data_IF_312897805770
#
_entry.id   IF_312897805770
#
_cell.length_a   1.000
_cell.length_b   1.000
_cell.length_c   1.000
_cell.angle_alpha   90.00
_cell.angle_beta   90.00
_cell.angle_gamma   90.00
#
_symmetry.space_group_name_H-M   'P 1'
#
loop_
_entity.id
_entity.type
_entity.pdbx_description
1 polymer ?
#
# COMPACT_ATOMS: atom_id res chain seq x y z
N UNK A 1 2.89 14.04 -8.64
CA UNK A 1 1.35 13.81 -8.85
C UNK A 1 1.02 15.36 -8.88
N UNK A 2 0.92 15.81 -7.70
CA UNK A 2 -0.18 16.94 -7.30
C UNK A 2 -0.17 18.35 -9.05
N UNK A 3 0.60 18.45 -10.06
CA UNK A 3 0.63 19.16 -11.40
C UNK A 3 0.25 18.53 -12.38
N UNK A 4 -1.12 17.26 -11.94
CA UNK A 4 -1.61 16.47 -12.98
C UNK A 4 -2.93 16.67 -12.18
N UNK A 5 -4.02 16.85 -13.62
CA UNK A 5 -5.21 17.25 -12.94
C UNK A 5 -5.62 15.36 -12.71
N UNK A 6 -6.89 15.49 -11.55
CA UNK A 6 -7.17 14.35 -10.82
C UNK A 6 -6.08 14.12 -9.59
N UNK A 7 -5.06 14.92 -9.48
CA UNK A 7 -4.00 14.64 -8.31
C UNK A 7 -3.93 13.77 -6.95
N UNK A 8 -5.31 14.23 -6.80
CA UNK A 8 -6.09 13.07 -5.33
C UNK A 8 -6.51 11.60 -5.55
N UNK A 9 -6.67 11.64 -7.08
CA UNK A 9 -6.97 10.47 -7.91
C UNK A 9 -5.84 9.97 -7.95
N UNK A 10 -4.98 10.12 -8.60
CA UNK A 10 -3.70 9.42 -8.45
C UNK A 10 -3.17 9.17 -7.11
N UNK A 11 -3.23 10.06 -6.33
CA UNK A 11 -2.70 9.81 -5.05
C UNK A 11 -3.37 8.33 -3.97
N UNK A 12 -4.29 8.49 -4.50
CA UNK A 12 -5.85 7.16 -4.00
C UNK A 12 -5.32 6.12 -4.43
N UNK A 13 -4.58 5.63 -5.68
CA UNK A 13 -4.33 4.59 -6.58
C UNK A 13 -3.19 4.38 -6.31
N UNK A 14 -2.05 5.23 -5.95
CA UNK A 14 -0.83 4.98 -5.48
C UNK A 14 -0.69 4.99 -3.61
N UNK A 15 -1.90 5.48 -3.12
CA UNK A 15 -2.17 4.53 -1.96
C UNK A 15 -2.65 3.24 -1.77
N UNK A 16 -3.65 3.05 -2.60
CA UNK A 16 -4.13 1.41 -2.58
C UNK A 16 -2.82 0.41 -2.82
N UNK A 17 -1.91 1.39 -4.15
CA UNK A 17 -1.18 0.33 -4.11
C UNK A 17 0.24 -0.09 -3.34
N UNK A 18 0.34 1.08 -2.30
CA UNK A 18 1.47 0.39 -0.96
C UNK A 18 0.93 0.22 -0.14
N UNK A 19 -0.68 0.81 0.26
CA UNK A 19 -0.77 0.09 1.87
C UNK A 19 -1.46 -1.49 0.91
N UNK A 20 -1.93 -1.70 0.12
CA UNK A 20 -2.25 -2.43 -0.06
C UNK A 20 -1.12 -3.97 -0.52
N UNK A 21 0.25 -3.46 -1.00
CA UNK A 21 1.20 -4.40 -0.81
C UNK A 21 1.42 -4.71 0.59
N UNK A 22 0.98 -3.96 1.50
CA UNK A 22 1.98 -3.92 3.18
C UNK A 22 0.67 -4.76 3.73
N UNK A 23 -0.45 -4.69 3.46
CA UNK A 23 -1.70 -5.38 4.10
C UNK A 23 -2.25 -6.45 3.57
N UNK A 24 -1.71 -6.52 2.08
CA UNK A 24 -2.09 -7.92 1.31
C UNK A 24 -3.53 -8.05 0.96
N UNK A 25 -4.07 -7.10 1.35
CA UNK A 25 -6.16 -7.24 1.32
C UNK A 25 -6.15 -5.55 1.18
N UNK A 26 -7.08 -5.99 -0.72
CA UNK A 26 -8.27 -5.05 -1.25
C UNK A 26 -9.33 -4.04 -0.28
N UNK A 27 -9.90 -5.40 0.77
CA UNK A 27 -10.53 -4.29 1.86
C UNK A 27 -10.08 -3.44 2.92
N UNK A 28 -8.77 -4.12 3.32
CA UNK A 28 -8.11 -3.30 4.25
C UNK A 28 -7.98 -1.55 3.23
N UNK A 29 -7.10 -2.34 2.40
CA UNK A 29 -6.46 -1.23 1.47
C UNK A 29 -7.58 0.21 0.85
N UNK A 30 -8.82 -0.66 0.43
CA UNK A 30 -9.99 0.21 -0.13
C UNK A 30 -10.50 0.99 1.32
N UNK A 31 -10.62 0.67 2.82
CA UNK A 31 -11.41 1.48 4.00
C UNK A 31 -10.49 2.17 4.57
N UNK A 32 -8.87 1.90 4.47
CA UNK A 32 -7.81 2.69 5.33
C UNK A 32 -7.51 4.03 4.51
N UNK A 33 -7.61 3.50 2.84
CA UNK A 33 -7.51 4.83 1.96
C UNK A 33 -8.58 5.74 1.37
N UNK A 34 -9.83 4.88 1.31
CA UNK A 34 -11.00 5.82 0.77
C UNK A 34 -11.35 6.41 2.19
N UNK A 35 -10.99 5.72 3.16
CA UNK A 35 -11.63 6.33 4.53
C UNK A 35 -11.44 7.98 4.84
N UNK A 36 -9.83 7.92 4.16
CA UNK A 36 -8.72 9.23 4.44
C UNK A 36 -9.44 9.96 2.89
N UNK A 37 -9.55 9.35 2.14
CA UNK A 37 -8.74 10.14 0.53
C UNK A 37 -10.06 10.79 -0.23
N UNK A 38 -11.22 9.75 0.02
CA UNK A 38 -12.97 10.30 -0.54
C UNK A 38 -13.22 11.50 0.11
N UNK A 39 -13.43 11.83 1.23
CA UNK A 39 -13.56 13.21 1.76
C UNK A 39 -12.94 13.93 1.55
N UNK A 40 -11.46 13.97 1.29
CA UNK A 40 -11.08 14.80 1.03
C UNK A 40 -11.02 15.13 -0.60
N UNK A 41 -11.33 13.99 -1.07
CA UNK A 41 -11.70 14.25 -2.59
C UNK A 41 -12.86 15.05 -3.13
N UNK A 42 -13.80 14.87 -2.33
CA UNK A 42 -15.09 15.35 -2.54
C UNK A 42 -14.87 16.92 -1.63
N UNK A 43 -14.59 17.45 -0.73
CA UNK A 43 -14.10 18.50 -0.69
C UNK A 43 -13.27 19.25 -1.02
N UNK A 44 -12.28 18.34 -2.11
CA UNK A 44 -11.72 19.27 -3.04
C UNK A 44 -12.85 19.66 -4.54
N UNK A 45 -14.16 19.10 -4.35
CA UNK A 45 -14.90 19.51 -5.75
C UNK A 45 -14.72 18.49 -6.51
N UNK A 46 -14.29 16.64 -6.13
CA UNK A 46 -14.47 15.92 -6.82
C UNK A 46 -15.94 15.35 -6.67
N UNK A 47 -16.69 14.53 -7.88
CA UNK A 47 -17.66 14.06 -7.43
C UNK A 47 -17.40 12.41 -6.73
N UNK A 48 -18.43 12.34 -5.72
CA UNK A 48 -18.21 11.49 -4.81
C UNK A 48 -18.00 9.59 -5.39
N UNK A 49 -19.16 9.89 -6.42
CA UNK A 49 -18.90 8.20 -7.24
C UNK A 49 -17.84 8.18 -7.74
N UNK A 50 -17.06 9.36 -8.79
CA UNK A 50 -15.69 9.22 -9.64
C UNK A 50 -14.54 8.67 -8.27
N UNK A 51 -14.86 9.54 -7.32
CA UNK A 51 -13.54 9.17 -6.04
C UNK A 51 -13.71 7.97 -5.50
N UNK A 52 -14.89 7.31 -4.97
CA UNK A 52 -15.64 6.07 -5.15
C UNK A 52 -14.94 4.85 -5.75
N UNK A 53 -15.37 5.09 -7.34
CA UNK A 53 -15.00 4.32 -8.42
C UNK A 53 -13.10 4.07 -8.09
N UNK A 54 -12.58 4.71 -8.19
CA UNK A 54 -11.03 5.22 -8.09
C UNK A 54 -10.52 4.01 -7.16
N UNK A 55 -10.85 4.55 -6.24
CA UNK A 55 -10.64 3.89 -4.51
C UNK A 55 -10.89 2.38 -5.00
N UNK A 56 -11.77 1.98 -5.12
CA UNK A 56 -12.43 0.98 -5.54
C UNK A 56 -12.09 -0.39 -6.48
N UNK A 57 -11.74 0.43 -7.60
CA UNK A 57 -10.97 0.23 -9.17
C UNK A 57 -9.93 -0.35 -8.53
N UNK A 58 -8.89 0.74 -7.50
CA UNK A 58 -7.26 0.92 -7.24
C UNK A 58 -7.15 -0.19 -5.75
N UNK A 59 -7.58 -0.48 -5.33
CA UNK A 59 -7.66 -1.27 -4.24
C UNK A 59 -7.33 -2.86 -4.40
N UNK A 60 -7.44 -3.75 -5.61
CA UNK A 60 -6.91 -5.15 -5.70
C UNK A 60 -5.86 -5.25 -6.24
N UNK A 61 -4.86 -3.93 -6.75
CA UNK A 61 -3.48 -3.52 -7.16
C UNK A 61 -2.43 -4.04 -5.78
N UNK A 62 -3.49 -3.43 -4.76
CA UNK A 62 -2.24 -4.36 -3.30
C UNK A 62 -2.35 -5.85 -3.23
N UNK A 63 -3.22 -6.21 -3.65
CA UNK A 63 -3.11 -7.79 -3.38
C UNK A 63 -1.85 -8.34 -4.53
N UNK A 64 -1.61 -7.50 -5.73
CA UNK A 64 -0.75 -8.61 -6.97
C UNK A 64 0.20 -7.56 -6.76
N UNK A 65 0.78 -6.64 -6.05
CA UNK A 65 1.88 -5.96 -6.23
C UNK A 65 2.29 -6.47 -4.41
N UNK A 66 3.95 -7.30 -4.76
CA UNK A 66 4.20 -7.96 -3.61
C UNK A 66 4.53 -6.74 -2.49
N UNK A 67 4.96 -7.74 -1.26
CA UNK A 67 4.70 -9.25 -0.86
C UNK A 67 2.76 -9.50 -0.75
N UNK A 68 2.68 -10.31 -1.63
CA UNK A 68 1.30 -11.10 -1.66
C UNK A 68 0.84 -12.06 -0.66
N UNK A 69 0.03 -12.41 -0.18
CA UNK A 69 -0.89 -13.91 0.47
C UNK A 69 -0.83 -14.67 -0.84
N UNK A 70 -1.65 -13.85 -1.61
CA UNK A 70 -2.51 -14.92 -2.77
C UNK A 70 -1.00 -15.76 -3.59
N UNK A 71 0.20 -14.58 -3.51
CA UNK A 71 1.12 -15.54 -3.98
C UNK A 71 1.91 -16.85 -3.87
N UNK A 72 1.75 -16.19 -2.08
CA UNK A 72 2.95 -17.31 -1.42
C UNK A 72 1.22 -18.70 -1.21
N UNK A 73 0.87 -18.28 -0.83
CA UNK A 73 -0.79 -19.48 -1.24
C UNK A 73 -0.92 -20.94 -2.16
N UNK A 74 -0.73 -19.67 -3.43
CA UNK A 74 -0.49 -20.13 -4.86
C UNK A 74 0.75 -21.28 -5.15
N UNK A 75 2.01 -20.76 -4.52
CA UNK A 75 3.56 -21.32 -4.73
C UNK A 75 3.33 -22.52 -3.87
N UNK A 76 2.53 -22.70 -2.47
CA UNK A 76 2.57 -23.61 -1.91
C UNK A 76 1.24 -24.98 -2.41
N UNK A 77 0.20 -24.13 -2.76
CA UNK A 77 -0.62 -25.07 -3.48
C UNK A 77 -0.60 -25.96 -5.18
N UNK A 78 0.06 -25.04 -5.48
CA UNK A 78 1.11 -25.42 -6.95
C UNK A 78 1.94 -25.96 -7.05
N UNK A 79 2.41 -26.47 -5.93
CA UNK A 79 3.66 -28.22 -5.64
C UNK A 79 4.90 -27.07 -6.26
N UNK A 80 5.46 -25.74 -5.92
CA UNK A 80 6.82 -25.64 -6.38
C UNK A 80 6.67 -24.51 -7.22
N UNK A 81 5.89 -23.53 -7.33
CA UNK A 81 5.92 -22.29 -8.28
C UNK A 81 7.13 -21.00 -7.70
N UNK A 82 8.07 -20.81 -7.96
CA UNK A 82 9.06 -20.03 -7.46
C UNK A 82 8.25 -18.49 -7.14
N UNK A 83 8.55 -18.40 -5.50
CA UNK A 83 7.35 -17.23 -4.90
C UNK A 83 8.35 -15.90 -5.54
N UNK A 84 9.88 -15.84 -5.74
CA UNK A 84 10.50 -14.47 -6.29
C UNK A 84 9.57 -14.61 -7.76
N UNK A 85 9.74 -15.39 -8.78
CA UNK A 85 8.98 -15.65 -10.14
C UNK A 85 7.67 -14.49 -10.00
N UNK A 86 6.69 -15.42 -9.26
CA UNK A 86 5.22 -14.86 -8.87
C UNK A 86 5.99 -13.31 -8.69
N UNK A 87 6.36 -12.63 -7.68
CA UNK A 87 6.01 -11.40 -6.96
C UNK A 87 6.80 -11.04 -8.38
N UNK A 88 8.05 -11.26 -9.29
CA UNK A 88 8.63 -10.24 -10.40
C UNK A 88 7.43 -10.09 -11.44
N UNK A 89 6.09 -11.63 -11.72
CA UNK A 89 5.12 -11.14 -12.38
C UNK A 89 4.21 -10.04 -11.72
N UNK A 90 3.72 -9.83 -10.87
CA UNK A 90 3.11 -9.34 -9.28
C UNK A 90 3.52 -7.93 -9.36
N UNK A 91 4.87 -7.58 -9.44
CA UNK A 91 5.27 -6.04 -9.84
C UNK A 91 5.35 -5.69 -11.35
N UNK A 92 4.99 -6.56 -12.18
CA UNK A 92 4.56 -6.28 -13.79
C UNK A 92 2.78 -5.81 -13.80
N UNK A 93 2.63 -6.77 -13.54
CA UNK A 93 0.70 -6.61 -13.54
C UNK A 93 0.32 -5.89 -12.74
N UNK A 94 0.62 -5.36 -11.46
CA UNK A 94 0.22 -4.93 -10.84
C UNK A 94 0.41 -3.74 -11.17
N UNK A 95 1.51 -2.87 -11.71
CA UNK A 95 2.10 -1.65 -11.83
C UNK A 95 1.36 -1.28 -13.12
N UNK A 96 1.10 -2.06 -14.19
CA UNK A 96 0.32 -2.31 -15.42
C UNK A 96 -1.64 -1.50 -14.97
N UNK A 97 -2.00 -2.26 -13.45
CA UNK A 97 -3.07 -2.28 -13.77
C UNK A 97 -3.49 -1.10 -12.90
N UNK A 98 -2.00 -0.33 -12.12
CA UNK A 98 -2.06 0.45 -11.31
C UNK A 98 -2.45 2.27 -12.51
N UNK A 99 -1.26 2.03 -13.27
CA UNK A 99 -1.14 2.79 -14.88
C UNK A 99 -2.55 2.99 -15.34
N UNK A 100 -2.89 1.90 -15.59
CA UNK A 100 -4.56 1.58 -16.67
C UNK A 100 -5.58 2.48 -15.65
N UNK A 101 -5.44 2.43 -14.28
CA UNK A 101 -6.56 3.12 -13.22
C UNK A 101 -6.07 4.68 -13.70
N UNK A 102 -4.90 5.14 -13.08
CA UNK A 102 -4.22 6.53 -13.68
C UNK A 102 -4.83 6.86 -14.50
N UNK A 103 -4.82 6.82 -15.70
CA UNK A 103 -4.66 6.82 -17.63
C UNK A 103 -6.29 7.57 -17.54
N UNK A 104 -7.26 6.35 -16.87
CA UNK A 104 -8.65 6.67 -16.77
C UNK A 104 -9.21 7.81 -15.90
N UNK A 105 -8.26 7.69 -14.77
CA UNK A 105 -8.74 8.78 -14.14
C UNK A 105 -8.41 10.49 -14.02
N UNK A 106 -7.00 10.11 -15.25
CA UNK A 106 -6.38 11.38 -15.87
C UNK A 106 -7.71 11.69 -16.96
N UNK A 107 -7.86 11.15 -18.00
CA UNK A 107 -8.57 11.38 -18.79
C UNK A 107 -10.32 11.82 -18.25
N UNK A 108 -10.92 11.24 -17.15
CA UNK A 108 -12.25 11.21 -16.80
C UNK A 108 -11.75 12.84 -15.58
N UNK A 109 -10.66 13.01 -15.16
CA UNK A 109 -10.41 14.60 -14.19
C UNK A 109 -9.96 15.82 -15.39
N UNK A 110 -9.78 15.60 -16.43
CA UNK A 110 -9.11 16.49 -17.60
C UNK A 110 -10.66 17.33 -17.78
N UNK A 111 -11.37 15.96 -18.37
CA UNK A 111 -12.57 15.90 -19.12
C UNK A 111 -13.66 17.49 -17.65
N UNK A 112 -14.04 16.64 -16.65
CA UNK A 112 -14.42 17.26 -15.34
C UNK A 112 -13.94 18.86 -15.08
N UNK A 113 -12.30 18.77 -15.13
CA UNK A 113 -11.53 19.98 -14.90
C UNK A 113 -11.34 20.02 -13.54
N UNK A 114 -11.26 18.67 -12.75
CA UNK A 114 -11.00 18.55 -11.57
C UNK A 114 -9.51 18.99 -10.95
N UNK A 115 -9.46 19.71 -9.70
CA UNK A 115 -7.94 20.60 -9.14
C UNK A 115 -7.16 19.86 -9.22
N UNK A 116 -5.76 20.82 -9.34
CA UNK A 116 -4.85 20.04 -9.22
C UNK A 116 -4.28 20.70 -7.56
N UNK A 117 -3.35 19.82 -7.11
CA UNK A 117 -3.22 19.90 -5.43
C UNK A 117 -1.92 20.94 -5.48
N UNK A 118 -1.96 22.12 -4.89
CA UNK A 118 -0.98 23.50 -4.40
C UNK A 118 0.27 22.48 -4.25
N UNK A 119 1.19 22.71 -4.47
CA UNK A 119 2.25 22.51 -4.48
C UNK A 119 2.98 22.38 -2.87
N UNK A 120 3.06 21.40 -2.10
CA UNK A 120 3.76 20.82 -0.83
C UNK A 120 5.14 21.78 -0.45
N UNK A 121 5.27 22.55 0.21
CA UNK A 121 6.38 23.38 0.31
C UNK A 121 7.77 22.51 1.11
N UNK A 122 8.71 22.81 0.27
CA UNK A 122 9.88 21.36 0.17
C UNK A 122 10.52 21.04 1.19
N UNK A 123 10.25 21.29 2.70
CA UNK A 123 10.45 21.21 3.90
C UNK A 123 9.79 20.12 4.24
N UNK A 124 8.25 20.21 4.26
CA UNK A 124 6.62 19.17 4.38
C UNK A 124 7.35 18.27 3.85
N UNK A 125 7.66 17.95 2.27
CA UNK A 125 7.88 16.98 1.63
C UNK A 125 9.21 16.14 2.53
N UNK A 126 10.24 16.86 2.57
CA UNK A 126 11.34 16.23 3.38
C UNK A 126 10.71 15.78 4.57
N UNK A 127 10.02 16.39 5.23
CA UNK A 127 9.79 15.67 6.85
C UNK A 127 8.91 14.72 6.69
N UNK A 128 7.87 14.60 5.67
CA UNK A 128 7.29 13.49 5.32
C UNK A 128 8.00 12.37 4.75
N UNK A 129 9.03 12.09 3.83
CA UNK A 129 9.72 11.60 3.56
C UNK A 129 9.99 10.95 4.43
N UNK A 130 11.23 11.58 5.39
CA UNK A 130 12.05 11.52 6.68
C UNK A 130 11.13 10.29 7.43
N UNK A 131 9.41 10.66 7.56
CA UNK A 131 9.02 10.09 8.40
C UNK A 131 8.48 8.41 7.92
N UNK A 132 8.19 8.73 6.23
CA UNK A 132 8.19 7.57 5.90
C UNK A 132 9.42 6.53 5.69
N UNK A 133 10.15 6.95 5.65
CA UNK A 133 11.21 5.93 5.39
C UNK A 133 11.65 4.70 6.67
N UNK A 134 11.24 4.71 7.70
CA UNK A 134 11.41 3.42 8.74
C UNK A 134 10.63 2.26 7.94
N UNK A 135 9.02 2.81 7.70
CA UNK A 135 7.91 1.89 7.37
C UNK A 135 8.57 1.12 5.51
N UNK A 136 9.04 2.52 4.67
CA UNK A 136 9.66 1.73 3.09
C UNK A 136 10.38 1.15 3.62
N UNK A 137 11.28 0.88 4.52
CA UNK A 137 12.70 0.04 4.86
C UNK A 137 12.03 -1.42 4.63
N UNK A 138 10.80 -1.75 5.84
CA UNK A 138 10.66 -2.70 6.39
C UNK A 138 10.09 -3.84 4.17
N UNK A 139 9.35 -2.52 3.76
CA UNK A 139 9.17 -3.28 2.21
C UNK A 139 10.14 -4.19 1.79
N UNK A 140 11.48 -3.17 1.53
CA UNK A 140 12.74 -3.28 1.00
C UNK A 140 13.24 -4.29 1.21
N UNK A 141 13.36 -4.57 2.55
CA UNK A 141 14.18 -5.64 3.20
C UNK A 141 13.13 -6.88 2.97
N UNK A 142 11.90 -7.24 3.64
CA UNK A 142 11.07 -8.37 3.04
C UNK A 142 11.66 -8.58 1.70
N UNK A 143 10.88 -7.46 0.78
CA UNK A 143 11.37 -7.82 -0.16
C UNK A 143 12.73 -8.56 -1.19
N UNK A 144 13.66 -7.26 -0.59
CA UNK A 144 14.98 -7.46 -1.13
C UNK A 144 15.34 -9.07 -0.47
N UNK A 145 15.28 -9.00 0.36
CA UNK A 145 15.86 -10.74 0.99
C UNK A 145 15.18 -11.93 0.26
N UNK A 146 13.89 -11.89 0.16
CA UNK A 146 12.99 -13.13 -0.48
C UNK A 146 13.78 -13.14 -2.14
N UNK A 147 13.18 -11.90 -2.84
CA UNK A 147 13.74 -11.88 -4.30
C UNK A 147 15.73 -12.45 -4.28
N UNK A 148 16.18 -12.04 -3.29
CA UNK A 148 17.49 -12.09 -3.15
C UNK A 148 18.03 -13.85 -2.80
N UNK A 149 16.80 -14.41 -2.29
CA UNK A 149 17.12 -16.20 -1.09
C UNK A 149 17.41 -15.84 -0.04
N UNK A 150 17.87 -14.76 0.65
CA UNK A 150 18.09 -14.67 1.82
C UNK A 150 17.81 -15.13 3.03
N UNK A 151 16.39 -15.26 2.51
CA UNK A 151 15.17 -15.75 3.66
C UNK A 151 13.75 -15.89 2.76
N UNK A 152 13.13 -17.18 3.51
CA UNK A 152 12.16 -17.61 2.82
C UNK A 152 10.94 -16.67 3.57
N UNK A 153 9.22 -16.88 2.41
CA UNK A 153 8.45 -15.71 3.29
C UNK A 153 8.06 -16.08 4.50
N UNK A 154 8.49 -17.11 5.32
CA UNK A 154 7.81 -17.36 6.56
C UNK A 154 9.06 -16.74 7.07
N UNK A 155 10.01 -17.14 7.28
CA UNK A 155 11.61 -16.32 7.83
C UNK A 155 11.18 -14.44 7.75
N UNK A 156 10.80 -13.95 6.63
CA UNK A 156 10.36 -12.75 6.16
C UNK A 156 9.13 -12.15 7.02
N UNK A 157 8.32 -13.29 7.45
CA UNK A 157 7.14 -12.67 8.27
C UNK A 157 7.59 -12.49 9.21
N UNK A 158 8.21 -13.15 10.43
CA UNK A 158 8.74 -13.08 11.59
C UNK A 158 10.07 -11.95 11.67
N UNK A 159 10.79 -11.64 10.60
CA UNK A 159 11.28 -10.56 10.01
C UNK A 159 10.26 -8.97 10.56
N UNK A 160 9.54 -9.36 9.69
CA UNK A 160 8.67 -8.15 9.53
C UNK A 160 7.79 -7.74 10.97
N UNK A 161 7.57 -8.70 11.59
CA UNK A 161 7.13 -8.66 13.12
C UNK A 161 7.89 -8.23 13.73
N UNK A 162 9.18 -8.13 13.99
CA UNK A 162 10.36 -7.74 14.89
C UNK A 162 10.59 -6.58 14.22
N UNK A 163 10.60 -6.12 13.30
CA UNK A 163 10.69 -5.05 12.59
C UNK A 163 10.26 -3.75 13.21
N UNK A 164 8.65 -4.48 13.32
CA UNK A 164 7.54 -3.14 12.97
C UNK A 164 7.08 -3.02 14.78
N UNK A 165 7.60 -4.13 15.32
CA UNK A 165 7.64 -3.72 17.11
C UNK A 165 8.70 -3.14 17.07
N UNK A 166 9.31 -3.00 17.04
CA UNK A 166 11.19 -2.23 17.13
C UNK A 166 10.99 -0.92 17.30
N UNK A 167 10.32 -0.36 15.88
CA UNK A 167 9.97 0.43 15.14
C UNK A 167 8.76 0.96 15.63
N UNK A 168 8.02 0.73 15.72
CA UNK A 168 6.81 1.03 16.78
C UNK A 168 6.93 1.44 18.20
N UNK A 169 7.68 0.59 18.91
CA UNK A 169 8.11 0.88 20.41
C UNK A 169 9.09 2.24 20.60
N UNK A 170 10.10 1.78 19.87
CA UNK A 170 11.69 2.85 19.97
C UNK A 170 11.28 4.08 19.21
N UNK A 171 11.03 3.67 17.90
CA UNK A 171 11.09 5.16 16.70
C UNK A 171 9.75 6.22 16.77
N UNK A 172 8.50 5.52 16.53
CA UNK A 172 7.64 5.87 16.78
C UNK A 172 6.64 5.85 18.22
N UNK A 173 7.45 5.38 18.73
CA UNK A 173 6.63 5.35 20.04
C UNK A 173 5.34 5.35 20.64
N UNK A 174 4.55 4.61 19.61
CA UNK A 174 2.94 4.40 19.58
C UNK A 174 2.91 2.82 20.23
N UNK A 175 3.59 2.27 20.40
CA UNK A 175 2.92 0.52 21.06
C UNK A 175 4.05 0.84 22.64
N UNK A 176 3.43 0.32 23.40
CA UNK A 176 3.81 -0.07 24.97
C UNK A 176 4.00 -1.02 24.85
N UNK A 177 4.70 -1.86 26.15
CA UNK A 177 4.81 -3.36 26.41
C UNK A 177 3.46 -3.77 26.92
N UNK A 178 2.59 -2.68 27.21
CA UNK A 178 1.92 -3.21 28.22
C UNK A 178 0.51 -3.63 26.90
N UNK A 179 0.38 -3.30 25.51
CA UNK A 179 -0.28 -3.26 24.38
C UNK A 179 -0.08 -4.52 23.48
N UNK A 180 0.97 -5.37 24.08
CA UNK A 180 1.60 -6.78 23.55
C UNK A 180 0.29 -7.72 23.26
N UNK A 181 0.38 -7.82 24.65
CA UNK A 181 -1.10 -9.32 24.98
C UNK A 181 -2.49 -8.77 24.46
N UNK A 182 -2.52 -7.77 24.45
CA UNK A 182 -4.03 -6.97 23.51
C UNK A 182 -3.52 -7.62 22.19
N UNK A 183 -2.61 -6.91 21.52
CA UNK A 183 -2.55 -7.01 20.10
C UNK A 183 -2.17 -9.03 19.62
N UNK A 184 -1.26 -9.14 20.72
CA UNK A 184 -1.29 -10.50 20.36
C UNK A 184 -2.57 -11.53 20.44
N UNK A 185 -3.64 -11.09 21.66
CA UNK A 185 -4.86 -11.74 21.09
C UNK A 185 -5.62 -11.55 20.24
N UNK A 186 -5.83 -10.03 19.76
CA UNK A 186 -6.60 -9.58 18.29
C UNK A 186 -6.01 -10.39 17.44
N UNK A 187 -4.31 -10.54 17.39
CA UNK A 187 -3.97 -11.71 15.74
C UNK A 187 -4.50 -12.91 16.12
N UNK A 188 -4.48 -13.43 16.89
CA UNK A 188 -4.91 -14.79 17.11
C UNK A 188 -6.75 -15.11 17.20
N UNK A 189 -7.48 -13.61 17.20
CA UNK A 189 -8.78 -14.21 16.90
C UNK A 189 -9.04 -13.64 15.01
N UNK A 190 -8.30 -13.18 14.83
CA UNK A 190 -8.30 -12.36 13.44
C UNK A 190 -7.56 -13.86 12.41
N UNK A 191 -7.13 -14.45 13.05
CA UNK A 191 -6.11 -15.54 12.06
C UNK A 191 -7.47 -17.00 12.28
#
# INVERSE_FOLDING_TARGET
VGRVPGALAHTNVLGNALFGSISSSAIAASTAIGGVLIPQQVNEGYDRKFATAVNIASAPTGMVIPPSTAFIMYSLVAGGASISSLFLGGYLVGSLWALGIMVVAYVIAKRHNYPTVAKAKKGEVSKVLREAVPSVLLIVIIIGGILTGLFTAIEASAIAVAYSLLISMFYYKTVKINDLPKMLKEAVLMS
#
